data_IF_099404225433
#
_entry.id   IF_099404225433
#
_cell.length_a   1.000
_cell.length_b   1.000
_cell.length_c   1.000
_cell.angle_alpha   90.00
_cell.angle_beta   90.00
_cell.angle_gamma   90.00
#
_symmetry.space_group_name_H-M   'P 1'
#
loop_
_entity.id
_entity.type
_entity.pdbx_description
1 polymer ?
#
# COMPACT_ATOMS: atom_id res chain seq x y z
N UNK A 1 6.85 -3.29 -11.19
CA UNK A 1 6.25 -2.59 -10.31
C UNK A 1 5.69 -1.11 -10.75
N UNK A 2 4.53 -0.72 -10.97
CA UNK A 2 4.27 0.33 -11.12
C UNK A 2 3.36 1.20 -10.22
N UNK A 3 3.75 2.59 -10.18
CA UNK A 3 2.65 3.67 -9.45
C UNK A 3 1.24 3.81 -9.66
N UNK A 4 0.15 3.59 -8.80
CA UNK A 4 -1.09 4.02 -8.99
C UNK A 4 -1.02 5.59 -10.11
N UNK A 5 -1.86 5.27 -10.95
CA UNK A 5 -2.24 6.89 -11.73
C UNK A 5 -2.46 8.01 -10.88
N UNK A 6 -2.32 8.88 -12.02
CA UNK A 6 -3.23 10.03 -11.63
C UNK A 6 -1.92 10.54 -10.19
N UNK A 7 -0.42 10.39 -9.58
CA UNK A 7 0.07 10.86 -8.78
C UNK A 7 0.28 12.59 -8.49
N UNK A 8 -0.14 13.08 -9.19
CA UNK A 8 0.04 14.83 -9.24
C UNK A 8 -1.49 15.17 -8.80
N UNK A 9 -2.55 14.48 -9.19
CA UNK A 9 -3.86 15.32 -9.12
C UNK A 9 -3.88 14.45 -7.34
N UNK A 10 -3.72 12.83 -7.42
CA UNK A 10 -3.72 13.00 -5.75
C UNK A 10 -2.76 14.04 -4.44
N UNK A 11 -1.75 14.72 -5.47
CA UNK A 11 -0.88 15.45 -4.41
C UNK A 11 -1.33 16.26 -4.21
N UNK A 12 -2.67 16.82 -5.35
CA UNK A 12 -3.11 18.43 -4.96
C UNK A 12 -4.57 18.23 -4.57
N UNK A 13 -4.84 16.90 -3.91
CA UNK A 13 -5.97 16.31 -3.02
C UNK A 13 -5.60 16.88 -1.93
N UNK A 14 -4.61 16.04 -1.80
CA UNK A 14 -3.76 15.96 -0.16
C UNK A 14 -3.70 17.23 -0.06
N UNK A 15 -2.67 17.75 -0.77
CA UNK A 15 -2.45 19.62 -0.23
C UNK A 15 -3.83 20.28 0.30
N UNK A 16 -4.72 19.91 -0.57
CA UNK A 16 -6.10 20.77 -0.47
C UNK A 16 -6.81 20.42 1.52
N UNK A 17 -6.64 19.53 1.80
CA UNK A 17 -7.00 18.94 2.82
C UNK A 17 -6.03 19.44 3.92
N UNK A 18 -4.43 19.27 3.71
CA UNK A 18 -3.65 20.01 4.62
C UNK A 18 -3.75 21.44 5.07
N UNK A 19 -4.12 22.08 3.55
CA UNK A 19 -4.62 23.38 3.64
C UNK A 19 -5.67 23.86 4.32
N UNK A 20 -6.72 23.14 4.35
CA UNK A 20 -7.77 23.59 4.77
C UNK A 20 -8.49 23.00 6.44
N UNK A 21 -7.82 21.73 6.51
CA UNK A 21 -8.02 21.33 7.81
C UNK A 21 -6.79 21.78 8.71
N UNK A 22 -7.55 21.90 10.07
CA UNK A 22 -6.85 22.26 11.10
C UNK A 22 -6.79 21.75 12.24
N UNK A 23 -8.14 20.55 12.53
CA UNK A 23 -7.96 19.65 13.64
C UNK A 23 -7.36 18.25 12.81
N UNK A 24 -6.91 17.83 14.11
CA UNK A 24 -6.10 16.20 13.74
C UNK A 24 -6.70 14.98 13.66
N UNK A 25 -8.11 15.06 14.40
CA UNK A 25 -8.37 14.10 14.02
C UNK A 25 -9.31 14.16 12.58
N UNK A 26 -10.10 15.06 12.45
CA UNK A 26 -10.57 15.85 10.91
C UNK A 26 -9.67 15.21 9.77
N UNK A 27 -8.55 15.85 9.76
CA UNK A 27 -7.39 15.91 9.12
C UNK A 27 -7.19 13.93 9.12
N UNK A 28 -6.93 13.08 9.87
CA UNK A 28 -6.71 12.11 9.46
C UNK A 28 -7.93 11.19 8.89
N UNK A 29 -8.97 11.61 9.56
CA UNK A 29 -10.43 11.36 8.35
C UNK A 29 -10.27 11.30 7.24
N UNK A 30 -9.83 13.09 6.52
CA UNK A 30 -9.80 12.99 5.35
C UNK A 30 -8.74 12.31 4.80
N UNK A 31 -7.29 12.42 5.33
CA UNK A 31 -6.56 11.21 4.64
C UNK A 31 -7.00 10.06 4.41
N UNK A 32 -7.41 9.48 5.09
CA UNK A 32 -8.07 8.10 5.53
C UNK A 32 -9.00 7.90 4.13
N UNK A 33 -10.23 8.40 4.50
CA UNK A 33 -11.04 8.71 3.18
C UNK A 33 -10.27 8.77 1.59
N UNK A 34 -9.54 9.77 1.41
CA UNK A 34 -8.55 9.65 0.10
C UNK A 34 -7.72 8.83 -0.24
N UNK A 35 -7.21 8.24 0.57
CA UNK A 35 -6.16 7.02 0.35
C UNK A 35 -7.36 5.85 -0.17
N UNK A 36 -8.49 5.63 0.23
CA UNK A 36 -9.13 4.65 0.46
C UNK A 36 -10.05 4.73 -1.03
N UNK A 37 -10.76 5.96 -1.58
CA UNK A 37 -11.10 6.46 -2.62
C UNK A 37 -9.94 5.95 -3.73
N UNK A 38 -8.71 5.80 -3.54
CA UNK A 38 -7.72 6.17 -4.75
C UNK A 38 -8.14 4.46 -4.58
N UNK A 39 -7.89 4.01 -3.34
CA UNK A 39 -7.82 2.07 -3.40
C UNK A 39 -8.58 1.82 -3.87
N UNK A 40 -9.80 2.11 -4.32
CA UNK A 40 -10.80 1.82 -4.99
C UNK A 40 -10.37 0.67 -6.32
N UNK A 41 -9.67 1.05 -7.42
CA UNK A 41 -9.19 1.12 -8.22
C UNK A 41 -8.38 -0.61 -8.07
N UNK A 42 -7.88 -0.42 -6.78
CA UNK A 42 -7.16 -1.50 -6.27
C UNK A 42 -7.52 -2.83 -5.29
N UNK A 43 -8.11 -3.16 -5.10
CA UNK A 43 -9.46 -3.44 -3.47
C UNK A 43 -7.84 -4.35 -3.17
N UNK A 44 -7.08 -5.40 -3.66
CA UNK A 44 -6.09 -6.22 -2.97
C UNK A 44 -5.16 -5.19 -2.48
N UNK A 45 -4.59 -4.46 -2.48
CA UNK A 45 -3.71 -3.19 -1.57
C UNK A 45 -4.29 -3.15 -0.25
N UNK A 46 -3.16 -3.00 0.74
CA UNK A 46 -3.74 -2.84 1.70
C UNK A 46 -3.65 -1.29 2.16
N UNK A 47 -4.71 -0.67 2.71
CA UNK A 47 -4.58 0.95 3.38
C UNK A 47 -3.47 0.96 4.59
N UNK A 48 -3.06 2.12 4.42
CA UNK A 48 -1.71 2.35 6.09
C UNK A 48 -2.46 2.18 7.34
N UNK A 49 -1.85 2.11 7.69
CA UNK A 49 -1.96 2.49 9.20
C UNK A 49 -2.17 3.44 9.80
N UNK A 50 -3.00 4.16 10.53
CA UNK A 50 -3.25 5.50 10.79
C UNK A 50 -3.58 5.38 12.26
N UNK A 51 -2.63 6.34 12.95
CA UNK A 51 -2.83 6.40 15.01
C UNK A 51 -2.40 8.03 14.89
N UNK A 52 -3.35 8.23 15.79
CA UNK A 52 -3.15 9.10 16.32
C UNK A 52 -2.46 8.88 17.62
N UNK A 53 -1.58 9.10 18.36
CA UNK A 53 -0.71 9.27 19.46
C UNK A 53 0.15 10.25 19.89
N UNK A 54 0.24 10.42 21.24
CA UNK A 54 1.08 11.47 22.11
C UNK A 54 2.15 11.95 22.01
N UNK A 55 2.51 13.14 21.26
CA UNK A 55 4.04 13.57 20.23
C UNK A 55 5.24 13.09 21.32
N UNK A 56 4.40 13.69 22.85
CA UNK A 56 5.97 12.99 24.06
C UNK A 56 6.16 11.63 23.38
N UNK A 57 5.30 10.73 23.11
CA UNK A 57 5.90 9.30 22.92
C UNK A 57 6.41 9.21 21.89
N UNK A 58 7.09 10.29 20.92
CA UNK A 58 7.93 10.65 19.96
C UNK A 58 9.33 11.70 20.23
N UNK A 59 9.89 11.89 21.53
CA UNK A 59 11.01 12.37 21.92
C UNK A 59 12.19 11.84 21.85
N UNK A 60 12.28 10.61 21.71
CA UNK A 60 13.83 10.10 21.01
C UNK A 60 13.84 9.35 20.18
N UNK A 61 12.65 9.59 19.39
CA UNK A 61 12.58 8.73 17.58
C UNK A 61 12.50 10.48 16.65
N UNK A 62 11.39 11.48 17.25
CA UNK A 62 11.20 12.01 16.00
C UNK A 62 12.03 13.71 16.55
N UNK A 63 13.01 14.71 16.07
CA UNK A 63 13.29 15.85 16.64
C UNK A 63 12.97 16.79 17.50
N UNK A 64 12.01 16.30 18.36
CA UNK A 64 11.26 16.71 19.47
C UNK A 64 12.01 18.36 19.91
N UNK A 65 12.15 19.04 18.81
CA UNK A 65 12.75 20.79 19.46
C UNK A 65 11.84 21.81 19.85
N UNK A 66 10.57 21.47 19.48
CA UNK A 66 9.54 22.27 20.20
C UNK A 66 8.55 21.65 21.08
N UNK A 67 8.72 22.01 22.30
CA UNK A 67 7.93 22.23 23.64
C UNK A 67 6.81 22.78 23.62
N UNK A 68 6.02 23.29 22.42
CA UNK A 68 5.09 24.03 22.61
C UNK A 68 4.31 23.09 21.20
N UNK A 69 4.59 22.17 21.15
CA UNK A 69 3.91 21.80 19.98
C UNK A 69 2.59 20.84 20.25
N UNK A 70 1.35 20.64 19.48
CA UNK A 70 0.44 20.04 19.82
C UNK A 70 0.40 19.01 20.48
N UNK A 71 -0.10 18.22 21.71
CA UNK A 71 -0.16 16.95 22.40
C UNK A 71 -0.45 15.39 21.56
N UNK A 72 -0.81 15.65 20.37
CA UNK A 72 -0.84 14.56 19.44
C UNK A 72 -0.45 14.95 18.14
N UNK A 73 -0.21 14.11 17.36
CA UNK A 73 0.83 13.19 16.26
C UNK A 73 0.16 12.63 15.34
N UNK A 74 -0.33 12.84 13.96
CA UNK A 74 -0.89 11.55 13.09
C UNK A 74 0.39 10.86 12.55
N UNK A 75 0.42 9.18 13.14
CA UNK A 75 1.51 8.33 12.69
C UNK A 75 0.70 7.46 11.63
N UNK A 76 1.48 7.86 10.32
CA UNK A 76 0.41 6.99 9.18
C UNK A 76 2.53 5.53 8.93
N UNK A 77 1.87 4.59 8.85
CA UNK A 77 2.91 3.58 8.94
C UNK A 77 2.37 2.44 8.12
N UNK A 78 3.29 2.13 7.07
CA UNK A 78 2.64 0.71 6.36
C UNK A 78 3.94 0.20 5.92
N UNK A 79 4.43 -1.12 6.37
CA UNK A 79 5.41 -1.80 6.58
C UNK A 79 7.00 -0.81 7.14
N UNK A 80 7.73 -0.30 6.45
CA UNK A 80 9.06 0.02 6.68
C UNK A 80 8.79 1.37 7.01
N UNK A 81 7.54 1.90 6.02
CA UNK A 81 7.67 3.37 5.70
C UNK A 81 7.18 4.31 7.27
N UNK A 82 6.87 5.28 7.91
CA UNK A 82 6.43 5.69 8.99
C UNK A 82 6.64 7.05 8.57
N UNK A 83 5.55 7.54 8.84
CA UNK A 83 5.75 9.22 8.64
C UNK A 83 4.62 10.00 9.61
N UNK A 84 5.33 10.93 10.22
CA UNK A 84 4.46 11.81 11.68
C UNK A 84 4.38 13.17 10.96
N UNK A 85 2.41 13.37 11.29
CA UNK A 85 1.93 14.78 10.60
C UNK A 85 2.10 14.95 12.11
N UNK A 86 2.26 16.12 12.74
CA UNK A 86 1.54 17.41 13.50
C UNK A 86 2.17 18.58 13.57
N UNK A 87 1.53 19.54 14.39
CA UNK A 87 0.84 20.80 14.36
C UNK A 87 1.88 21.62 15.17
N UNK A 88 2.67 22.48 14.74
CA UNK A 88 3.24 23.34 15.67
C UNK A 88 2.20 24.74 16.13
N UNK A 89 3.43 25.25 16.98
CA UNK A 89 2.60 26.68 17.98
C UNK A 89 2.07 27.74 16.75
N UNK A 90 2.68 27.72 15.82
CA UNK A 90 2.74 28.71 14.35
C UNK A 90 0.96 27.98 13.41
N UNK A 91 0.49 27.06 14.01
CA UNK A 91 -0.75 26.48 13.11
C UNK A 91 -0.35 25.84 11.91
N UNK A 92 0.98 25.44 11.63
CA UNK A 92 1.18 25.16 10.47
C UNK A 92 1.50 23.55 10.71
N UNK A 93 0.96 22.72 9.46
CA UNK A 93 1.55 21.26 10.12
C UNK A 93 2.95 20.89 9.47
N UNK A 94 3.41 19.86 10.03
CA UNK A 94 4.45 19.50 9.60
C UNK A 94 4.74 17.94 9.59
N UNK A 95 5.48 17.30 8.64
CA UNK A 95 5.80 16.31 8.18
C UNK A 95 7.27 15.75 8.84
N UNK A 96 7.82 15.28 9.80
CA UNK A 96 8.68 14.22 10.54
C UNK A 96 9.98 15.48 10.60
N UNK A 97 8.90 16.86 11.10
CA UNK A 97 10.18 17.81 11.24
C UNK A 97 10.54 18.49 9.95
N UNK A 98 10.50 18.39 8.94
CA UNK A 98 11.27 18.45 7.63
C UNK A 98 10.63 19.40 7.37
N UNK A 99 9.49 19.51 6.77
CA UNK A 99 8.53 20.10 5.60
C UNK A 99 7.18 20.72 6.27
N UNK A 100 7.04 21.85 5.89
CA UNK A 100 5.99 22.71 6.24
C UNK A 100 5.67 23.28 5.71
N UNK A 101 5.80 23.44 4.56
CA UNK A 101 4.48 23.65 3.02
C UNK A 101 3.67 22.48 3.06
N UNK A 102 2.35 22.56 2.92
CA UNK A 102 1.39 21.62 2.65
C UNK A 102 1.86 20.99 1.37
N UNK A 103 2.36 21.43 0.21
CA UNK A 103 2.58 20.43 -1.10
C UNK A 103 3.51 19.80 -1.11
N UNK A 104 4.44 19.89 -0.15
CA UNK A 104 5.81 19.24 -0.26
C UNK A 104 5.11 18.21 1.12
N UNK A 105 4.79 18.73 1.76
CA UNK A 105 4.09 17.18 2.83
C UNK A 105 3.36 16.50 1.88
N UNK A 106 2.35 16.64 0.86
CA UNK A 106 1.41 16.05 0.39
C UNK A 106 2.47 15.17 -0.41
N UNK A 107 3.56 15.66 -1.14
CA UNK A 107 3.82 15.41 -2.10
C UNK A 107 5.20 14.14 -1.86
N UNK A 108 5.79 14.33 -0.58
CA UNK A 108 6.68 13.63 0.50
C UNK A 108 6.09 12.15 0.93
N UNK A 109 4.68 12.28 1.05
CA UNK A 109 3.90 11.31 1.73
C UNK A 109 3.77 10.58 0.40
N UNK A 110 3.05 11.10 -0.62
CA UNK A 110 2.47 9.93 -1.95
C UNK A 110 4.20 9.62 -2.83
N UNK A 111 4.78 10.12 -2.90
CA UNK A 111 6.15 9.46 -2.91
C UNK A 111 6.97 8.41 -2.49
N UNK A 112 6.60 8.40 -1.04
CA UNK A 112 7.12 7.21 0.11
C UNK A 112 6.45 6.17 0.26
N UNK A 113 5.18 6.69 0.29
CA UNK A 113 4.92 5.62 1.24
C UNK A 113 4.11 4.10 -0.07
N UNK A 114 4.34 2.81 0.17
CA UNK A 114 4.56 1.83 -0.25
C UNK A 114 3.13 1.77 -1.55
N UNK A 115 1.95 1.69 -0.92
CA UNK A 115 1.02 1.67 -1.83
C UNK A 115 1.11 2.15 -2.91
N UNK A 116 0.87 3.19 -2.81
CA UNK A 116 1.15 4.36 -4.29
C UNK A 116 2.43 3.83 -5.41
N UNK A 117 3.14 2.23 -4.78
CA UNK A 117 4.12 2.59 -5.92
C UNK A 117 4.20 1.34 -5.77
N UNK A 118 3.67 0.33 -5.36
CA UNK A 118 3.37 -1.44 -5.42
C UNK A 118 2.17 -1.87 -6.41
N UNK A 119 1.64 -1.21 -7.46
CA UNK A 119 1.08 -2.12 -8.75
C UNK A 119 1.80 -2.82 -9.19
N UNK A 120 1.43 -4.45 -9.18
CA UNK A 120 1.95 -5.17 -9.60
C UNK A 120 1.69 -5.46 -11.16
N UNK A 121 2.76 -6.06 -12.24
CA UNK A 121 2.68 -6.38 -13.70
C UNK A 121 2.42 -7.15 -13.97
N UNK A 122 3.08 -8.47 -12.88
CA UNK A 122 3.11 -10.11 -13.30
C UNK A 122 3.14 -10.59 -11.98
N UNK A 123 2.55 -12.13 -11.92
CA UNK A 123 2.38 -13.06 -10.90
C UNK A 123 3.16 -12.81 -9.88
N UNK A 124 4.86 -12.55 -10.09
CA UNK A 124 6.05 -13.01 -9.38
C UNK A 124 6.00 -11.65 -8.21
N UNK A 125 5.58 -10.50 -8.45
CA UNK A 125 5.60 -9.13 -8.00
C UNK A 125 3.88 -9.12 -7.71
N UNK A 126 2.94 -9.96 -7.52
CA UNK A 126 1.99 -10.47 -6.98
C UNK A 126 2.48 -11.05 -5.30
N UNK A 127 3.45 -12.60 -5.55
CA UNK A 127 3.50 -12.93 -4.78
C UNK A 127 4.98 -12.49 -4.01
N UNK A 128 5.82 -11.22 -4.34
CA UNK A 128 6.13 -10.51 -3.37
C UNK A 128 5.35 -9.60 -2.19
N UNK A 129 4.50 -8.88 -3.24
CA UNK A 129 3.56 -7.82 -2.75
C UNK A 129 2.97 -8.64 -1.29
N UNK A 130 2.41 -10.25 -1.71
CA UNK A 130 1.88 -10.92 -0.72
C UNK A 130 2.71 -10.95 0.95
N UNK A 131 4.08 -11.31 0.45
CA UNK A 131 4.91 -11.79 1.78
C UNK A 131 5.75 -10.62 2.64
N UNK A 132 5.77 -9.15 1.79
CA UNK A 132 5.98 -8.04 2.36
C UNK A 132 4.74 -7.70 2.86
N UNK A 133 4.08 -8.23 2.66
CA UNK A 133 2.44 -7.49 3.17
C UNK A 133 1.33 -6.60 2.70
N UNK A 134 1.92 -6.19 1.75
CA UNK A 134 1.73 -5.13 0.91
C UNK A 134 -0.26 -5.12 0.48
N UNK A 135 -0.40 -6.09 0.66
CA UNK A 135 -1.23 -6.89 -0.75
C UNK A 135 -2.34 -7.62 -0.14
N UNK A 136 -3.19 -7.56 0.73
CA UNK A 136 -4.18 -8.62 1.37
C UNK A 136 -4.25 -10.58 0.11
N UNK A 137 -4.35 -11.22 1.11
CA UNK A 137 -4.23 -12.86 0.49
C UNK A 137 -5.78 -12.63 0.08
N UNK A 138 -6.49 -12.29 -0.88
CA UNK A 138 -7.58 -12.67 -1.47
C UNK A 138 -7.74 -12.51 -2.92
N UNK A 139 -7.97 -13.77 -3.32
CA UNK A 139 -7.95 -14.61 -4.72
C UNK A 139 -8.98 -13.93 -5.51
N UNK A 140 -10.21 -13.55 -4.93
CA UNK A 140 -10.71 -12.81 -5.39
C UNK A 140 -10.99 -11.57 -6.21
N UNK A 141 -9.60 -10.92 -5.95
CA UNK A 141 -9.18 -9.69 -6.17
C UNK A 141 -7.90 -9.52 -6.97
N UNK A 142 -7.24 -10.47 -6.88
CA UNK A 142 -6.09 -10.74 -7.82
C UNK A 142 -6.03 -10.37 -9.02
N UNK A 143 -5.25 -9.35 -9.62
CA UNK A 143 -5.65 -9.32 -11.25
C UNK A 143 -5.33 -9.88 -12.41
N UNK A 144 -5.09 -10.15 -13.21
CA UNK A 144 -5.05 -11.19 -13.99
C UNK A 144 -4.22 -10.06 -15.57
N UNK A 145 -3.17 -10.87 -15.41
CA UNK A 145 -1.92 -9.98 -16.38
C UNK A 145 -2.12 -10.65 -18.31
N UNK A 146 -2.70 -11.78 -18.36
CA UNK A 146 -2.58 -11.56 -19.44
C UNK A 146 -4.23 -12.95 -19.43
N UNK A 147 -4.68 -12.26 -20.74
CA UNK A 147 -5.71 -13.13 -21.76
C UNK A 147 -5.77 -14.56 -21.99
N UNK A 148 -4.46 -15.17 -21.99
CA UNK A 148 -4.22 -16.73 -22.05
C UNK A 148 -5.67 -17.70 -20.76
N UNK A 149 -6.20 -18.25 -21.97
CA UNK A 149 -7.22 -19.47 -21.25
C UNK A 149 -6.04 -20.69 -20.62
N UNK A 150 -6.35 -21.14 -19.09
CA UNK A 150 -5.38 -21.95 -18.60
C UNK A 150 -7.24 -23.27 -19.19
N UNK A 151 -6.00 -24.54 -18.56
CA UNK A 151 -6.79 -25.54 -18.85
C UNK A 151 -7.21 -25.52 -17.19
N UNK A 152 -6.76 -25.81 -16.63
CA UNK A 152 -6.63 -26.15 -14.97
C UNK A 152 -6.82 -24.23 -13.68
N UNK A 153 -7.77 -24.21 -13.17
CA UNK A 153 -7.39 -22.67 -12.73
C UNK A 153 -7.83 -22.73 -10.77
N UNK A 154 -8.30 -23.72 -10.41
CA UNK A 154 -8.62 -24.19 -9.27
C UNK A 154 -7.84 -23.75 -7.84
N UNK A 155 -6.02 -24.14 -8.43
CA UNK A 155 -5.37 -23.63 -7.45
C UNK A 155 -4.54 -22.38 -8.06
N UNK A 156 -5.06 -21.66 -8.80
CA UNK A 156 -4.23 -20.54 -9.24
C UNK A 156 -5.06 -19.27 -8.70
N UNK A 157 -4.10 -18.62 -8.70
CA UNK A 157 -4.16 -17.18 -8.17
C UNK A 157 -4.70 -16.16 -9.06
N UNK A 158 -2.91 -15.75 -10.19
CA UNK A 158 -2.67 -15.15 -11.33
C UNK A 158 -2.03 -15.67 -11.96
N UNK A 159 -2.12 -14.95 -13.23
CA UNK A 159 -1.10 -15.78 -14.50
C UNK A 159 -0.64 -14.32 -14.92
N UNK A 160 0.02 -14.70 -16.09
CA UNK A 160 0.57 -13.51 -16.90
C UNK A 160 1.36 -14.73 -18.58
N UNK A 161 1.85 -14.29 -19.11
CA UNK A 161 1.87 -14.97 -20.60
C UNK A 161 2.73 -16.19 -20.23
N UNK A 162 3.91 -15.99 -19.34
CA UNK A 162 4.57 -17.12 -18.85
C UNK A 162 4.75 -17.86 -17.89
N UNK A 163 4.45 -17.42 -17.03
CA UNK A 163 4.00 -17.62 -15.13
C UNK A 163 2.66 -17.73 -15.16
N UNK A 164 2.75 -18.76 -13.91
CA UNK A 164 1.08 -18.74 -12.61
C UNK A 164 1.79 -18.86 -11.32
N UNK A 165 0.80 -18.00 -10.27
CA UNK A 165 1.09 -17.91 -9.20
C UNK A 165 -0.06 -18.95 -8.24
N UNK A 166 0.05 -20.12 -7.98
CA UNK A 166 -0.51 -21.27 -6.90
C UNK A 166 -0.09 -20.84 -5.68
N UNK A 167 -1.47 -21.39 -5.06
CA UNK A 167 -1.26 -21.67 -3.56
C UNK A 167 -2.68 -21.03 -3.02
N UNK A 168 -2.30 -21.98 -1.64
CA UNK A 168 -4.16 -21.70 -0.80
C UNK A 168 -3.75 -21.10 0.46
N UNK A 169 -2.49 -20.28 0.84
CA UNK A 169 -1.69 -19.99 1.86
C UNK A 169 -0.43 -19.05 1.58
N UNK A 170 -0.56 -18.14 2.26
CA UNK A 170 0.89 -17.06 2.02
C UNK A 170 2.33 -18.12 2.04
N UNK A 171 2.28 -18.92 3.23
CA UNK A 171 3.34 -19.59 3.33
C UNK A 171 3.67 -21.00 2.19
N UNK A 172 2.56 -21.08 1.17
CA UNK A 172 3.09 -22.20 0.22
C UNK A 172 2.89 -21.98 -1.08
N UNK A 173 3.17 -20.38 -1.22
CA UNK A 173 3.08 -19.72 -2.96
C UNK A 173 3.93 -19.77 -3.67
N UNK A 174 3.71 -20.34 -5.25
CA UNK A 174 4.85 -20.96 -6.19
C UNK A 174 4.77 -20.31 -7.19
N UNK A 175 5.69 -20.66 -7.97
CA UNK A 175 5.46 -19.61 -8.98
C UNK A 175 5.65 -20.90 -10.00
N UNK A 176 5.22 -21.03 -11.11
CA UNK A 176 5.24 -21.80 -12.18
C UNK A 176 5.32 -21.55 -13.75
N UNK A 177 6.29 -21.68 -14.21
CA UNK A 177 5.93 -22.04 -15.47
C UNK A 177 4.74 -22.54 -16.29
N UNK A 178 4.18 -22.32 -17.65
CA UNK A 178 2.73 -22.70 -17.77
C UNK A 178 3.03 -24.04 -18.54
N UNK A 179 4.62 -24.82 -19.24
CA UNK A 179 4.93 -26.08 -19.31
C UNK A 179 5.05 -26.67 -17.93
N UNK A 180 5.38 -26.14 -17.09
CA UNK A 180 5.39 -26.77 -15.49
C UNK A 180 4.33 -27.23 -14.79
N UNK A 181 3.60 -26.41 -15.30
CA UNK A 181 1.81 -26.31 -14.75
C UNK A 181 1.26 -27.34 -15.38
N UNK A 182 1.27 -27.62 -16.72
CA UNK A 182 0.87 -28.52 -17.45
C UNK A 182 1.49 -30.34 -17.26
N UNK A 183 2.51 -30.13 -17.00
CA UNK A 183 3.31 -31.35 -16.35
C UNK A 183 2.70 -31.81 -15.62
N UNK A 184 2.22 -30.99 -14.20
CA UNK A 184 1.78 -30.81 -13.19
C UNK A 184 0.13 -31.62 -13.04
N UNK A 185 -0.49 -31.28 -13.99
CA UNK A 185 -2.19 -31.07 -14.39
C UNK A 185 -1.44 -32.89 -14.78
N UNK A 186 -0.75 -33.37 -15.91
CA UNK A 186 -1.09 -34.13 -17.04
C UNK A 186 -0.55 -35.32 -15.42
N UNK A 187 0.26 -35.00 -14.53
CA UNK A 187 0.75 -36.49 -13.93
C UNK A 187 -0.86 -36.46 -12.93
N UNK A 188 -1.29 -35.76 -12.26
CA UNK A 188 -2.39 -35.76 -11.08
C UNK A 188 -3.31 -36.53 -12.23
N UNK A 189 -3.97 -36.19 -13.06
CA UNK A 189 -4.78 -36.93 -14.05
C UNK A 189 -4.56 -38.36 -13.86
N UNK A 190 -3.66 -38.69 -14.38
CA UNK A 190 -2.51 -39.95 -14.80
C UNK A 190 -2.77 -40.96 -13.45
N UNK A 191 -3.01 -40.61 -12.61
CA UNK A 191 -2.78 -40.98 -10.84
C UNK A 191 -4.60 -41.19 -10.72
N UNK A 192 -5.32 -40.49 -11.46
CA UNK A 192 -6.95 -40.59 -10.88
C UNK A 192 -7.88 -41.49 -12.53
N UNK A 193 -6.84 -42.07 -13.28
CA UNK A 193 -7.26 -42.87 -14.18
C UNK A 193 -7.25 -44.48 -13.79
#
# INVERSE_FOLDING_TARGET
MKSIVNIEDNILDLEKILYKEQNLEELNSLIQKLFSRILKAYPYIKLPMFSIIPTKDLEFTVWYQNPNAITETLLIKQNNFEAYIWKSSDQKWYLDDLYSEPHQIAKKIIERIPMFHSIPENPREVKYLLEIGIIHFDPKFFPKFSEIKLEDTHEILTWDDRFLLIGTRLNNLKIYSHEEWKDLIDRENYYLE
#
